data_IF_114245307742
#
_entry.id   IF_114245307742
#
_cell.length_a   1.000
_cell.length_b   1.000
_cell.length_c   1.000
_cell.angle_alpha   90.00
_cell.angle_beta   90.00
_cell.angle_gamma   90.00
#
_symmetry.space_group_name_H-M   'P 1'
#
loop_
_entity.id
_entity.type
_entity.pdbx_description
1 polymer ?
#
# COMPACT_ATOMS: atom_id res chain seq x y z
N UNK A 1 2.75 -10.84 8.66
CA UNK A 1 3.08 -9.41 8.91
C UNK A 1 2.12 -8.58 8.98
N UNK A 2 2.37 -7.87 9.31
CA UNK A 2 1.31 -6.58 9.37
C UNK A 2 1.59 -4.84 9.07
N UNK A 3 0.82 -4.35 8.81
CA UNK A 3 1.05 -2.86 8.61
C UNK A 3 0.02 -2.59 9.25
N UNK A 4 0.69 -1.58 10.27
CA UNK A 4 -0.15 -1.16 11.36
C UNK A 4 -0.19 0.86 11.57
N UNK A 5 -0.88 1.05 11.36
CA UNK A 5 -1.28 2.75 12.03
C UNK A 5 -2.32 3.29 12.49
N UNK A 6 -1.51 4.25 13.97
CA UNK A 6 -2.44 5.14 14.33
C UNK A 6 -3.37 4.10 15.55
N UNK A 7 -2.82 2.75 15.92
CA UNK A 7 -2.99 1.59 16.65
C UNK A 7 -3.97 0.73 15.92
N UNK A 8 -4.58 0.84 14.68
CA UNK A 8 -4.81 0.15 13.50
C UNK A 8 -4.03 -0.93 13.28
N UNK A 9 -4.90 -2.54 12.73
CA UNK A 9 -4.23 -3.06 11.80
C UNK A 9 -4.52 -2.80 10.66
N UNK A 10 -4.17 -2.28 9.64
CA UNK A 10 -4.38 -1.62 8.46
C UNK A 10 -4.49 -2.90 7.46
N UNK A 11 -3.49 -3.74 7.22
CA UNK A 11 -2.85 -5.33 6.32
C UNK A 11 -2.64 -6.06 7.41
N UNK A 12 -2.97 -7.08 6.95
CA UNK A 12 -1.95 -8.47 7.27
C UNK A 12 -2.12 -9.71 6.38
N UNK A 13 -1.20 -10.08 5.94
CA UNK A 13 -0.87 -11.25 5.22
C UNK A 13 0.27 -12.07 5.35
N UNK A 14 0.23 -13.45 5.47
CA UNK A 14 1.76 -14.22 5.52
C UNK A 14 2.45 -14.35 4.09
N UNK A 15 1.59 -13.78 2.98
CA UNK A 15 2.33 -13.51 1.50
C UNK A 15 2.64 -12.40 1.09
N UNK A 16 3.91 -11.74 1.37
CA UNK A 16 4.05 -10.21 0.93
C UNK A 16 5.49 -10.52 -0.08
N UNK A 17 5.43 -9.67 -1.01
CA UNK A 17 5.97 -9.76 -2.54
C UNK A 17 7.38 -8.20 -1.83
N UNK A 18 8.41 -8.70 -1.84
CA UNK A 18 9.59 -7.37 -1.42
C UNK A 18 10.27 -6.96 -2.25
N UNK A 19 9.89 -5.72 -2.72
CA UNK A 19 10.26 -4.93 -3.65
C UNK A 19 11.17 -3.83 -3.63
N UNK A 20 12.52 -3.50 -3.85
CA UNK A 20 12.88 -2.22 -3.37
C UNK A 20 12.99 -2.23 -1.89
N UNK A 21 13.26 -3.35 -1.05
CA UNK A 21 12.85 -2.98 0.54
C UNK A 21 11.39 -2.93 0.62
N UNK A 22 10.49 -2.94 0.32
CA UNK A 22 9.21 -2.52 0.45
C UNK A 22 8.76 -3.74 0.61
N UNK A 23 7.67 -3.89 1.48
CA UNK A 23 6.56 -5.16 1.61
C UNK A 23 5.05 -4.93 0.90
N UNK A 24 5.10 -5.73 -0.27
CA UNK A 24 4.06 -5.25 -1.23
C UNK A 24 3.12 -6.21 -0.36
N UNK A 25 1.64 -6.18 -0.17
CA UNK A 25 1.23 -7.14 0.62
C UNK A 25 -0.37 -7.27 -0.57
N UNK A 26 -0.77 -8.28 -0.64
CA UNK A 26 -2.40 -8.34 -1.60
C UNK A 26 -3.52 -7.44 -1.44
N UNK A 27 -3.70 -6.92 -2.14
CA UNK A 27 -4.93 -6.06 -2.19
C UNK A 27 -5.95 -6.20 -1.17
N UNK A 28 -6.46 -7.76 -1.01
CA UNK A 28 -7.47 -8.36 -0.86
C UNK A 28 -7.02 -8.61 1.08
N UNK A 29 -5.77 -8.10 1.41
CA UNK A 29 -5.30 -8.31 2.54
C UNK A 29 -5.51 -7.00 3.47
N UNK A 30 -5.89 -5.84 2.62
CA UNK A 30 -6.26 -4.59 3.08
C UNK A 30 -7.14 -4.62 3.63
N UNK A 31 -7.81 -3.62 4.78
CA UNK A 31 -9.05 -3.46 5.58
C UNK A 31 -9.39 -2.29 4.97
N UNK A 32 -10.67 -2.29 4.00
CA UNK A 32 -11.16 -1.00 3.22
C UNK A 32 -11.81 -0.14 4.52
N UNK A 33 -12.16 -0.89 6.03
CA UNK A 33 -12.69 0.25 6.54
C UNK A 33 -11.64 1.74 6.71
N UNK A 34 -10.50 1.45 6.79
CA UNK A 34 -9.83 2.41 6.95
C UNK A 34 -9.03 3.16 5.68
N UNK A 35 -9.56 3.15 4.57
CA UNK A 35 -9.16 3.34 3.16
C UNK A 35 -9.97 4.54 2.32
N UNK A 36 -9.44 5.49 2.00
CA UNK A 36 -10.35 6.48 1.27
C UNK A 36 -9.46 6.76 -0.07
N UNK A 37 -10.43 7.08 -0.71
CA UNK A 37 -9.68 7.28 -2.25
C UNK A 37 -8.80 8.40 -2.29
N UNK A 38 -7.82 8.23 -2.79
CA UNK A 38 -6.99 9.09 -3.67
C UNK A 38 -7.07 9.30 -4.89
N UNK A 39 -6.48 11.04 -5.35
CA UNK A 39 -6.41 11.12 -7.38
C UNK A 39 -5.10 11.20 -7.33
N UNK A 40 -4.28 11.19 -5.69
CA UNK A 40 -2.92 11.36 -6.18
C UNK A 40 -2.49 10.28 -7.29
N UNK A 41 -1.13 10.84 -8.05
CA UNK A 41 -0.13 9.54 -8.93
C UNK A 41 0.66 10.29 -9.24
N UNK A 42 1.65 9.00 -8.81
CA UNK A 42 3.58 9.60 -9.36
C UNK A 42 4.00 8.20 -10.60
N UNK A 43 4.70 8.96 -11.29
CA UNK A 43 5.49 7.55 -12.01
C UNK A 43 6.86 7.23 -12.00
N UNK A 44 6.75 5.94 -12.34
CA UNK A 44 8.03 5.27 -12.04
C UNK A 44 8.41 4.98 -13.23
N UNK A 45 9.73 5.22 -13.35
CA UNK A 45 10.36 4.48 -15.35
C UNK A 45 9.94 3.14 -15.08
N UNK A 46 10.26 2.38 -14.31
CA UNK A 46 10.45 1.06 -14.19
C UNK A 46 9.30 0.36 -14.03
N UNK A 47 8.27 0.89 -13.53
CA UNK A 47 7.28 0.27 -12.37
C UNK A 47 5.92 0.32 -13.38
N UNK A 48 5.90 1.82 -13.84
CA UNK A 48 4.83 2.46 -14.32
C UNK A 48 4.28 3.52 -13.28
N UNK A 49 2.90 3.98 -13.62
CA UNK A 49 2.46 4.87 -12.41
C UNK A 49 1.60 3.91 -11.62
N UNK A 50 2.09 5.17 -10.40
CA UNK A 50 1.16 4.52 -8.97
C UNK A 50 -0.09 5.11 -8.89
N UNK A 51 -0.79 4.69 -8.42
CA UNK A 51 -2.04 5.33 -7.22
C UNK A 51 -1.73 5.13 -6.02
N UNK A 52 -2.88 5.71 -5.39
CA UNK A 52 -2.86 6.24 -3.86
C UNK A 52 -4.14 5.80 -2.97
N UNK A 53 -4.06 5.40 -1.92
CA UNK A 53 -5.25 5.91 -1.32
C UNK A 53 -4.36 6.77 0.37
N UNK A 54 -5.78 6.93 0.90
CA UNK A 54 -5.65 7.76 2.20
C UNK A 54 -5.78 6.59 2.96
N UNK A 55 -5.27 6.83 4.78
CA UNK A 55 -6.37 6.41 5.57
C UNK A 55 -6.71 7.18 6.16
N UNK A 56 -7.52 6.64 6.99
CA UNK A 56 -8.91 7.35 7.72
C UNK A 56 -8.62 6.46 8.72
N UNK A 57 -7.99 7.01 9.84
CA UNK A 57 -8.12 5.94 11.10
C UNK A 57 -8.53 6.79 12.53
N UNK A 58 -9.64 6.26 13.46
CA UNK A 58 -9.92 7.19 14.29
C UNK A 58 -9.98 8.91 14.32
N UNK A 59 -10.40 9.19 13.44
CA UNK A 59 -10.92 10.44 13.13
C UNK A 59 -9.34 10.99 12.35
N UNK A 60 -8.27 10.39 11.77
CA UNK A 60 -7.21 11.23 11.85
C UNK A 60 -6.44 10.79 10.43
N UNK A 61 -6.18 11.06 9.58
CA UNK A 61 -6.25 11.43 8.08
C UNK A 61 -4.38 11.07 7.83
N UNK A 62 -3.94 9.69 7.01
CA UNK A 62 -2.70 10.01 6.59
C UNK A 62 -2.68 10.36 4.89
N UNK A 63 -2.51 11.28 4.21
CA UNK A 63 -2.90 11.50 3.09
C UNK A 63 -1.54 10.35 2.41
N UNK A 64 -2.19 9.84 1.00
CA UNK A 64 -1.68 9.20 0.38
C UNK A 64 -0.59 8.30 0.71
N UNK A 65 -0.87 7.45 2.40
CA UNK A 65 0.20 6.62 2.73
C UNK A 65 0.41 5.22 2.27
N UNK A 66 -0.78 4.60 1.27
CA UNK A 66 -0.81 3.24 0.04
C UNK A 66 -0.68 3.88 -0.77
N UNK A 67 0.35 3.10 -1.77
CA UNK A 67 0.23 3.08 -2.88
C UNK A 67 -0.03 1.71 -3.78
N UNK A 68 0.16 1.63 -4.69
CA UNK A 68 -0.15 0.88 -5.78
C UNK A 68 0.05 1.01 -7.37
N UNK A 69 0.35 -0.07 -8.16
CA UNK A 69 0.43 0.43 -9.47
C UNK A 69 -0.34 -0.53 -9.98
N UNK A 70 -1.86 0.33 -10.22
CA UNK A 70 -2.93 -0.54 -11.19
C UNK A 70 -2.26 -1.58 -12.38
N UNK A 71 -1.31 -1.05 -13.19
CA UNK A 71 -0.76 -1.69 -14.38
C UNK A 71 0.37 -1.42 -14.08
N UNK A 72 1.55 -2.39 -13.67
CA UNK A 72 2.58 -2.40 -13.27
C UNK A 72 2.97 -2.67 -14.85
N UNK A 73 4.53 -2.25 -15.39
CA UNK A 73 5.22 -2.83 -16.46
C UNK A 73 5.69 -3.96 -16.50
N UNK A 74 5.76 -4.84 -17.30
CA UNK A 74 6.27 -6.42 -17.08
C UNK A 74 7.12 -6.65 -16.33
N UNK A 75 8.34 -5.77 -16.68
CA UNK A 75 9.52 -5.91 -15.05
C UNK A 75 9.08 -5.96 -13.66
N UNK A 76 8.18 -5.30 -13.32
CA UNK A 76 7.20 -5.01 -11.79
C UNK A 76 5.82 -5.85 -12.12
N UNK A 77 5.48 -6.96 -12.75
CA UNK A 77 4.45 -7.71 -12.78
C UNK A 77 4.27 -8.26 -11.55
N UNK A 78 4.93 -9.00 -10.69
CA UNK A 78 4.82 -9.57 -9.57
C UNK A 78 4.27 -8.48 -7.98
N UNK A 79 4.43 -7.47 -8.50
CA UNK A 79 3.49 -6.45 -7.46
C UNK A 79 2.19 -5.69 -7.98
N UNK A 80 1.57 -6.34 -9.23
CA UNK A 80 0.48 -6.64 -9.45
C UNK A 80 -0.64 -7.32 -8.84
N UNK A 81 -1.61 -6.09 -8.09
CA UNK A 81 -2.90 -6.15 -7.26
C UNK A 81 -2.61 -6.80 -5.98
N UNK A 82 -1.26 -5.56 -5.56
CA UNK A 82 -0.58 -5.55 -4.03
C UNK A 82 -0.58 -3.73 -4.00
N UNK A 83 -0.44 -4.09 -2.62
CA UNK A 83 -0.42 -2.64 -2.01
C UNK A 83 0.76 -2.86 -0.97
N UNK A 84 1.42 -1.31 -0.92
CA UNK A 84 2.22 -0.80 -0.28
C UNK A 84 2.40 0.61 0.32
N UNK A 85 3.51 0.77 1.64
CA UNK A 85 2.61 1.99 2.54
C UNK A 85 3.80 2.69 2.93
N UNK A 86 4.10 3.84 3.58
CA UNK A 86 5.15 4.79 4.15
C UNK A 86 4.12 5.56 5.16
N UNK A 87 4.83 6.68 5.40
CA UNK A 87 3.85 7.91 6.07
C UNK A 87 3.88 7.48 7.55
N UNK A 88 4.80 6.61 8.14
CA UNK A 88 4.41 6.42 9.54
C UNK A 88 4.12 4.85 9.90
N UNK A 89 3.42 4.29 8.21
CA UNK A 89 2.84 3.13 9.05
C UNK A 89 3.77 1.89 8.99
N UNK A 90 3.66 1.28 10.35
CA UNK A 90 4.51 0.60 10.51
C UNK A 90 4.68 -1.16 9.52
N UNK A 91 5.78 -1.87 9.18
CA UNK A 91 5.42 -3.19 8.84
C UNK A 91 6.28 -3.98 10.03
N UNK A 92 5.11 -4.88 10.62
CA UNK A 92 5.62 -5.88 12.00
C UNK A 92 5.37 -7.28 11.51
N UNK A 93 6.26 -7.82 11.89
CA UNK A 93 6.24 -9.84 11.42
C UNK A 93 5.14 -9.97 12.26
#
# INVERSE_FOLDING_TARGET
>A
MQAVWNGAVIAQSDTTVVLEGNHYFPASSLNRDYVTFSNHHTMCAWKGQASYYSLLVNGEMNADAVWYYPDPKPEAEEIKGHVAFWKGVKIEV
#
